data_IF_361831587214
#
_entry.id   IF_361831587214
#
_cell.length_a   1.000
_cell.length_b   1.000
_cell.length_c   1.000
_cell.angle_alpha   90.00
_cell.angle_beta   90.00
_cell.angle_gamma   90.00
#
_symmetry.space_group_name_H-M   'P 1'
#
loop_
_entity.id
_entity.type
_entity.pdbx_description
1 polymer ?
#
# COMPACT_ATOMS: atom_id res chain seq x y z
N UNK A 1 24.04 -11.91 -33.16
CA UNK A 1 22.41 -11.66 -32.93
C UNK A 1 22.77 -10.86 -31.39
N UNK A 2 24.01 -9.92 -30.89
CA UNK A 2 24.47 -9.63 -29.65
C UNK A 2 24.06 -7.74 -29.76
N UNK A 3 23.44 -7.38 -30.97
CA UNK A 3 23.43 -6.19 -30.84
C UNK A 3 21.71 -5.54 -31.31
N UNK A 4 20.64 -6.47 -31.21
CA UNK A 4 19.48 -6.11 -30.65
C UNK A 4 19.21 -6.87 -29.41
N UNK A 5 19.53 -7.40 -28.61
CA UNK A 5 19.00 -7.25 -27.09
C UNK A 5 19.01 -6.00 -26.17
N UNK A 6 20.51 -5.65 -26.67
CA UNK A 6 21.46 -4.03 -26.17
C UNK A 6 19.91 -2.84 -26.62
N UNK A 7 19.83 -3.19 -27.36
CA UNK A 7 18.63 -2.08 -27.87
C UNK A 7 17.28 -2.21 -27.04
N UNK A 8 16.95 -3.27 -26.75
CA UNK A 8 15.97 -3.50 -26.00
C UNK A 8 15.79 -3.26 -24.46
N UNK A 9 17.04 -3.50 -24.05
CA UNK A 9 17.41 -3.61 -22.60
C UNK A 9 17.54 -2.15 -22.64
N UNK A 10 18.16 -1.50 -23.52
CA UNK A 10 18.20 0.41 -23.30
C UNK A 10 17.13 1.11 -23.69
N UNK A 11 16.13 0.10 -24.24
CA UNK A 11 14.64 0.91 -24.42
C UNK A 11 14.16 0.65 -23.48
N UNK A 12 14.51 -0.06 -22.75
CA UNK A 12 13.36 0.34 -21.19
C UNK A 12 14.11 0.83 -20.42
N UNK A 13 15.24 1.15 -20.15
CA UNK A 13 15.89 2.03 -19.82
C UNK A 13 15.56 3.28 -20.40
N UNK A 14 15.16 3.65 -21.46
CA UNK A 14 14.88 4.84 -22.10
C UNK A 14 13.33 5.28 -22.64
N UNK A 15 12.69 4.70 -21.76
CA UNK A 15 11.46 4.86 -21.27
C UNK A 15 11.10 5.65 -20.39
N UNK A 16 11.56 6.77 -20.49
CA UNK A 16 11.74 7.73 -19.53
C UNK A 16 10.33 8.26 -18.31
N UNK A 17 11.26 8.00 -17.33
CA UNK A 17 11.03 8.63 -15.53
C UNK A 17 10.62 9.74 -15.81
N UNK A 18 9.47 9.92 -16.37
CA UNK A 18 8.66 11.19 -16.35
C UNK A 18 7.42 11.21 -16.32
N UNK A 19 6.40 11.37 -15.64
CA UNK A 19 4.64 11.61 -15.76
C UNK A 19 4.10 10.30 -14.86
N UNK A 20 3.73 10.67 -13.70
CA UNK A 20 3.18 10.27 -12.11
C UNK A 20 1.97 9.32 -12.37
N UNK A 21 2.25 8.30 -13.31
CA UNK A 21 1.79 7.34 -12.76
C UNK A 21 1.83 5.33 -13.17
N UNK A 22 2.97 5.02 -12.40
CA UNK A 22 4.26 4.22 -12.59
C UNK A 22 3.43 2.75 -12.23
N UNK A 23 2.73 2.20 -13.14
CA UNK A 23 2.08 0.93 -13.37
C UNK A 23 2.09 0.64 -15.01
N UNK A 24 3.29 -0.09 -15.10
CA UNK A 24 3.25 -1.11 -16.89
C UNK A 24 1.74 -1.66 -16.72
N UNK A 25 1.37 -2.10 -17.85
CA UNK A 25 -0.27 -2.43 -18.31
C UNK A 25 0.15 -4.36 -18.10
N UNK A 26 -1.22 -5.10 -17.48
CA UNK A 26 -0.86 -6.31 -17.09
C UNK A 26 0.09 -7.47 -18.31
N UNK A 27 -0.87 -7.47 -19.36
CA UNK A 27 -0.03 -8.10 -20.53
C UNK A 27 1.08 -8.09 -20.80
N UNK A 28 1.99 -6.92 -20.69
CA UNK A 28 3.36 -6.59 -20.73
C UNK A 28 4.00 -6.98 -19.94
N UNK A 29 3.58 -7.21 -18.43
CA UNK A 29 4.78 -7.86 -17.50
C UNK A 29 4.46 -9.46 -17.45
N UNK A 30 3.06 -9.77 -17.78
CA UNK A 30 3.50 -11.23 -17.79
C UNK A 30 3.99 -11.91 -19.08
N UNK A 31 4.01 -11.22 -20.16
CA UNK A 31 4.56 -11.76 -20.87
C UNK A 31 6.24 -11.57 -20.96
N UNK A 32 6.46 -10.77 -20.12
CA UNK A 32 8.01 -10.40 -19.74
C UNK A 32 8.93 -11.06 -18.61
N UNK A 33 7.37 -11.77 -17.86
CA UNK A 33 7.82 -13.15 -16.89
C UNK A 33 8.13 -14.59 -17.79
N UNK A 34 7.48 -14.36 -18.56
CA UNK A 34 6.93 -15.81 -19.30
C UNK A 34 8.23 -15.77 -20.59
N UNK A 35 9.13 -14.70 -20.93
CA UNK A 35 10.05 -14.53 -22.01
C UNK A 35 10.87 -14.76 -21.21
N UNK A 36 11.37 -14.06 -20.27
CA UNK A 36 12.73 -14.17 -19.37
C UNK A 36 12.78 -15.86 -18.75
N UNK A 37 12.04 -16.12 -18.44
CA UNK A 37 11.98 -18.25 -17.89
C UNK A 37 12.42 -19.02 -19.48
N UNK A 38 11.60 -18.24 -20.72
CA UNK A 38 11.76 -19.51 -21.79
C UNK A 38 13.56 -18.79 -22.52
N UNK A 39 13.93 -18.07 -22.53
CA UNK A 39 15.80 -17.43 -23.07
C UNK A 39 16.59 -18.10 -21.80
N UNK A 40 16.49 -18.21 -20.60
CA UNK A 40 17.46 -18.57 -19.32
C UNK A 40 17.24 -19.50 -18.60
N UNK A 41 17.04 -20.36 -19.55
CA UNK A 41 16.78 -21.80 -17.75
C UNK A 41 17.75 -22.10 -16.92
N UNK A 42 19.03 -21.49 -16.95
CA UNK A 42 20.16 -22.08 -15.77
C UNK A 42 20.70 -21.01 -14.82
N UNK A 43 19.41 -20.05 -14.55
CA UNK A 43 19.54 -19.50 -13.00
C UNK A 43 20.28 -18.52 -12.88
N UNK A 44 21.21 -17.68 -13.94
CA UNK A 44 22.34 -16.98 -13.91
C UNK A 44 21.41 -15.98 -13.56
N UNK A 45 20.06 -15.59 -13.05
CA UNK A 45 19.85 -14.02 -12.55
C UNK A 45 19.08 -14.51 -11.31
N UNK A 46 19.59 -14.67 -10.06
CA UNK A 46 19.41 -14.39 -8.78
C UNK A 46 19.43 -12.49 -8.47
N UNK A 47 20.02 -11.94 -9.41
CA UNK A 47 20.02 -10.53 -9.24
C UNK A 47 18.36 -9.74 -10.34
N UNK A 48 18.12 -10.60 -10.98
CA UNK A 48 16.67 -9.50 -11.25
C UNK A 48 15.55 -10.08 -10.56
N UNK A 49 15.60 -11.59 -10.35
CA UNK A 49 14.22 -12.19 -9.89
C UNK A 49 14.42 -11.53 -8.59
N UNK A 50 15.53 -10.88 -7.76
CA UNK A 50 15.24 -10.60 -6.17
C UNK A 50 14.75 -8.78 -6.61
N UNK A 51 14.59 -8.15 -7.78
CA UNK A 51 13.70 -6.74 -7.98
C UNK A 51 12.13 -6.79 -8.11
N UNK A 52 11.79 -7.92 -8.19
CA UNK A 52 10.64 -8.83 -8.61
C UNK A 52 9.86 -9.00 -7.27
N UNK A 53 10.17 -9.34 -6.45
CA UNK A 53 9.37 -9.98 -4.83
C UNK A 53 8.61 -9.54 -4.27
N UNK A 54 8.13 -8.12 -4.64
CA UNK A 54 7.30 -6.94 -4.35
C UNK A 54 6.67 -6.54 -5.15
N UNK A 55 5.73 -7.50 -5.86
CA UNK A 55 4.63 -7.39 -6.92
C UNK A 55 3.19 -7.31 -6.21
N UNK A 56 3.27 -8.49 -5.79
CA UNK A 56 1.54 -9.22 -5.23
C UNK A 56 1.12 -7.77 -4.38
N UNK A 57 1.70 -7.31 -3.19
CA UNK A 57 1.44 -6.88 -2.58
C UNK A 57 1.17 -4.81 -2.71
N UNK A 58 1.87 -4.68 -3.57
CA UNK A 58 1.84 -3.19 -4.09
C UNK A 58 0.94 -3.22 -4.80
N UNK A 59 0.31 -3.97 -5.42
CA UNK A 59 -0.58 -4.01 -6.68
C UNK A 59 -1.91 -3.44 -5.82
N UNK A 60 -2.02 -4.34 -4.08
CA UNK A 60 -3.37 -3.61 -3.78
C UNK A 60 -3.35 -2.38 -2.98
N UNK A 61 -2.46 -2.03 -2.89
CA UNK A 61 -1.73 -0.49 -2.40
C UNK A 61 -2.16 0.80 -3.46
N UNK A 62 -1.79 0.71 -4.61
CA UNK A 62 -2.32 1.04 -5.78
C UNK A 62 -3.64 0.50 -6.39
N UNK A 63 -4.74 -0.37 -5.95
CA UNK A 63 -5.74 -0.49 -5.97
C UNK A 63 -6.68 0.55 -5.92
N UNK A 64 -7.57 0.70 -6.67
CA UNK A 64 -8.93 1.39 -6.69
C UNK A 64 -9.32 1.80 -5.60
N UNK A 65 -9.47 3.01 -4.49
CA UNK A 65 -9.99 2.58 -3.02
C UNK A 65 -9.17 2.79 -1.78
N UNK A 66 -7.74 2.53 -2.23
CA UNK A 66 -6.83 2.46 -1.30
C UNK A 66 -5.84 3.94 -1.75
N UNK A 67 -6.20 4.47 -1.72
CA UNK A 67 -5.32 5.77 -2.53
C UNK A 67 -4.49 6.57 -1.05
N UNK A 68 -5.50 6.45 0.06
CA UNK A 68 -5.51 6.92 1.52
C UNK A 68 -4.01 6.29 2.30
N UNK A 69 -3.96 4.81 1.86
CA UNK A 69 -2.78 4.50 2.14
C UNK A 69 -1.48 4.45 1.64
N UNK A 70 -0.20 4.99 2.70
CA UNK A 70 1.00 4.81 2.09
C UNK A 70 1.78 3.42 2.49
N UNK A 71 2.70 2.99 1.53
CA UNK A 71 3.61 1.96 1.39
C UNK A 71 4.18 1.60 2.77
N UNK A 72 4.34 0.72 3.64
CA UNK A 72 5.07 0.33 4.80
C UNK A 72 5.87 0.12 4.07
N UNK A 73 7.27 0.35 4.34
CA UNK A 73 8.60 -0.25 4.12
C UNK A 73 8.93 -1.87 4.61
N UNK A 74 9.61 -2.55 4.05
CA UNK A 74 9.45 -3.73 4.29
C UNK A 74 10.49 -4.32 5.54
N UNK A 75 11.44 -3.47 5.93
CA UNK A 75 12.01 -3.65 7.28
C UNK A 75 11.28 -3.60 8.23
N UNK A 76 10.48 -2.70 8.29
CA UNK A 76 9.70 -2.51 9.20
C UNK A 76 8.48 -3.77 9.53
N UNK A 77 7.92 -4.60 8.38
CA UNK A 77 7.37 -5.54 8.30
C UNK A 77 8.04 -6.58 8.87
N UNK A 78 9.08 -6.98 8.56
CA UNK A 78 10.01 -8.07 8.58
C UNK A 78 10.19 -8.11 10.52
N UNK A 79 10.16 -6.74 10.97
CA UNK A 79 10.94 -6.44 12.33
C UNK A 79 9.52 -7.34 12.82
N UNK A 80 9.62 -8.87 14.29
CA UNK A 80 8.18 -9.20 14.50
C UNK A 80 7.51 -8.30 15.85
N UNK A 81 8.54 -7.51 16.50
CA UNK A 81 8.00 -6.17 17.70
C UNK A 81 7.32 -5.21 17.09
N UNK A 82 7.32 -5.33 15.70
CA UNK A 82 6.30 -3.95 15.56
C UNK A 82 5.02 -4.97 15.16
N UNK A 83 5.15 -6.02 15.05
CA UNK A 83 3.85 -6.50 14.61
C UNK A 83 3.06 -7.48 16.06
N UNK A 84 3.62 -7.12 17.30
CA UNK A 84 3.28 -7.74 18.38
C UNK A 84 2.22 -8.11 18.68
N UNK A 85 1.33 -8.96 19.34
CA UNK A 85 -0.45 -8.89 19.52
C UNK A 85 -1.21 -8.85 18.69
N UNK A 86 -1.15 -8.91 16.90
CA UNK A 86 -1.62 -9.10 15.69
C UNK A 86 -1.81 -10.38 15.44
N UNK A 87 -0.99 -10.85 16.11
CA UNK A 87 -1.60 -13.09 15.74
C UNK A 87 -3.02 -12.96 16.76
N UNK A 88 -3.56 -12.45 17.13
CA UNK A 88 -4.69 -12.90 18.21
C UNK A 88 -6.17 -12.15 17.46
N UNK A 89 -5.62 -10.90 16.64
CA UNK A 89 -6.64 -10.06 15.93
C UNK A 89 -7.19 -10.42 14.47
N UNK A 90 -5.73 -11.01 13.88
CA UNK A 90 -5.89 -11.37 12.65
C UNK A 90 -6.16 -13.21 12.63
N UNK A 91 -7.08 -13.20 11.56
CA UNK A 91 -7.51 -14.37 11.06
C UNK A 91 -5.85 -15.77 10.05
N UNK A 92 -5.72 -16.46 10.11
CA UNK A 92 -4.35 -17.09 9.04
C UNK A 92 -3.38 -16.17 9.12
N UNK A 93 -2.85 -16.03 10.61
CA UNK A 93 -2.03 -14.95 10.84
C UNK A 93 -0.96 -15.12 10.09
N UNK A 94 -0.52 -16.28 10.03
CA UNK A 94 1.17 -16.95 9.53
C UNK A 94 0.96 -16.56 7.58
N UNK A 95 -0.13 -17.17 7.15
CA UNK A 95 -0.54 -17.06 5.86
C UNK A 95 -0.69 -15.60 5.35
N UNK A 96 -1.54 -14.66 5.99
CA UNK A 96 -1.75 -13.07 5.53
C UNK A 96 -0.07 -12.84 5.66
N UNK A 97 0.73 -12.59 7.11
CA UNK A 97 2.05 -12.54 6.59
C UNK A 97 3.03 -12.66 5.18
N UNK A 98 2.92 -14.27 4.82
CA UNK A 98 3.32 -14.19 3.61
C UNK A 98 3.22 -13.99 2.68
N UNK A 99 1.88 -13.63 2.55
CA UNK A 99 1.20 -13.17 1.53
C UNK A 99 1.46 -11.37 1.27
N UNK A 100 1.87 -10.92 2.59
CA UNK A 100 1.71 -9.74 2.41
C UNK A 100 2.99 -9.32 1.72
N UNK A 101 4.32 -10.40 2.33
CA UNK A 101 5.47 -10.67 2.01
C UNK A 101 6.18 -11.44 0.92
N UNK A 102 5.37 -11.45 0.12
CA UNK A 102 5.32 -11.78 -1.42
C UNK A 102 6.10 -13.22 -1.23
N UNK A 103 5.64 -14.09 0.25
CA UNK A 103 6.36 -15.30 -0.11
C UNK A 103 5.32 -16.31 0.25
N UNK A 104 3.92 -15.97 0.16
CA UNK A 104 3.24 -17.14 0.15
C UNK A 104 3.25 -17.96 -1.13
N UNK A 105 3.36 -19.17 -0.72
CA UNK A 105 3.57 -20.93 -1.81
C UNK A 105 2.13 -21.93 -1.54
N UNK A 106 1.52 -21.48 -0.56
CA UNK A 106 0.16 -22.46 -0.29
C UNK A 106 -0.40 -22.12 -1.34
N UNK A 107 -0.52 -23.81 -2.19
CA UNK A 107 -1.99 -24.45 -2.91
C UNK A 107 -2.98 -24.53 -2.68
N UNK A 108 -3.62 -23.73 -2.73
CA UNK A 108 -5.35 -23.91 -1.81
C UNK A 108 -6.28 -23.30 -3.16
N UNK A 109 -7.54 -24.13 -2.81
CA UNK A 109 -8.95 -23.32 -3.42
C UNK A 109 -8.90 -22.13 -2.87
N UNK A 110 -10.00 -21.84 -4.46
CA UNK A 110 -10.08 -20.43 -4.55
C UNK A 110 -10.68 -19.55 -3.40
N UNK A 111 -11.39 -20.06 -2.65
CA UNK A 111 -12.49 -19.95 -1.20
C UNK A 111 -11.61 -19.70 -0.47
N UNK A 112 -10.64 -20.29 0.00
CA UNK A 112 -9.77 -20.42 1.25
C UNK A 112 -8.20 -19.32 0.87
N UNK A 113 -8.24 -19.08 -0.62
CA UNK A 113 -7.22 -18.23 -1.01
C UNK A 113 -8.19 -16.68 -1.11
N UNK A 114 -9.35 -16.00 -1.02
CA UNK A 114 -10.03 -15.22 -0.84
C UNK A 114 -10.61 -14.46 0.59
N UNK A 115 -10.14 -15.66 1.41
CA UNK A 115 -10.57 -15.75 3.26
C UNK A 115 -8.58 -15.49 3.57
N UNK A 116 -7.65 -15.84 3.32
CA UNK A 116 -6.75 -15.49 3.64
C UNK A 116 -6.42 -13.97 2.65
N UNK A 117 -6.70 -13.51 2.10
CA UNK A 117 -6.29 -12.15 1.28
C UNK A 117 -7.14 -10.98 1.88
N UNK A 118 -8.53 -11.28 2.07
CA UNK A 118 -8.80 -10.92 2.96
C UNK A 118 -8.54 -10.66 4.38
N UNK A 119 -7.51 -11.52 5.56
CA UNK A 119 -7.48 -11.08 6.24
C UNK A 119 -5.67 -10.70 6.33
N UNK A 120 -5.18 -11.12 5.29
CA UNK A 120 -4.03 -9.58 4.75
C UNK A 120 -4.04 -8.61 4.65
N UNK A 121 -5.26 -7.90 3.99
CA UNK A 121 -5.54 -6.63 3.78
C UNK A 121 -6.17 -6.25 5.77
N UNK A 122 -6.47 -6.80 6.04
CA UNK A 122 -7.15 -6.52 7.34
C UNK A 122 -6.26 -6.44 7.99
N UNK A 123 -4.72 -7.36 8.40
CA UNK A 123 -3.43 -7.10 8.99
C UNK A 123 -2.48 -5.78 8.20
N UNK A 124 -2.66 -5.76 7.27
CA UNK A 124 -1.91 -4.73 6.53
C UNK A 124 -2.85 -3.52 7.11
N UNK A 125 -3.73 -3.47 7.09
CA UNK A 125 -4.49 -1.98 7.50
C UNK A 125 -3.53 -1.87 8.76
N UNK A 126 -3.89 -2.90 10.23
CA UNK A 126 -3.37 -2.44 11.67
C UNK A 126 -2.23 -2.22 11.77
N UNK A 127 -1.32 -2.79 10.68
CA UNK A 127 0.26 -2.34 10.68
C UNK A 127 0.40 -0.74 10.12
N UNK A 128 -0.89 -0.91 9.24
CA UNK A 128 -0.61 0.82 8.74
C UNK A 128 -0.86 1.80 9.96
N UNK A 129 -2.01 1.72 10.75
CA UNK A 129 -2.04 2.35 11.91
C UNK A 129 -0.83 2.56 12.90
N UNK A 130 -0.32 1.53 12.74
CA UNK A 130 1.26 1.74 14.05
C UNK A 130 2.21 2.32 12.47
N UNK A 131 2.26 2.07 11.62
CA UNK A 131 3.31 2.67 10.93
C UNK A 131 3.24 4.01 10.34
N UNK A 132 1.76 4.73 10.12
CA UNK A 132 2.26 6.00 10.00
C UNK A 132 2.51 7.35 11.29
N UNK A 133 2.35 6.35 12.35
CA UNK A 133 3.20 7.35 13.52
C UNK A 133 4.38 7.33 13.36
N UNK A 134 5.45 6.44 13.11
CA UNK A 134 6.61 6.51 13.18
C UNK A 134 7.09 7.54 12.09
N UNK A 135 8.66 8.20 12.40
CA UNK A 135 9.41 9.18 11.71
C UNK A 135 8.90 8.91 10.09
N UNK A 136 8.94 7.42 9.54
CA UNK A 136 9.40 7.14 8.34
C UNK A 136 7.69 7.35 7.95
N UNK A 137 7.29 6.79 8.25
CA UNK A 137 5.35 6.35 7.99
C UNK A 137 4.97 7.92 7.93
N UNK A 138 5.38 9.27 8.63
CA UNK A 138 4.59 10.15 8.76
C UNK A 138 5.46 11.10 8.06
N UNK A 139 6.71 10.74 6.83
CA UNK A 139 7.36 11.79 5.81
C UNK A 139 6.37 11.18 5.02
N UNK A 140 6.20 10.14 4.72
CA UNK A 140 5.35 9.32 3.13
C UNK A 140 3.76 9.99 3.52
N UNK A 141 3.19 10.29 4.49
CA UNK A 141 1.53 10.83 5.00
C UNK A 141 1.47 12.40 4.73
N UNK A 142 2.93 12.57 5.18
CA UNK A 142 3.06 14.21 4.78
C UNK A 142 3.66 14.52 3.24
N UNK A 143 3.77 13.53 2.38
CA UNK A 143 4.54 13.71 1.11
C UNK A 143 2.97 13.87 0.15
N UNK A 144 1.88 12.97 0.76
CA UNK A 144 0.59 12.76 0.31
C UNK A 144 -0.45 13.68 0.61
N UNK A 145 -0.40 14.39 2.09
CA UNK A 145 -1.11 15.56 2.39
C UNK A 145 -0.42 16.94 1.76
N UNK A 146 0.84 17.01 1.28
CA UNK A 146 0.77 17.91 0.97
C UNK A 146 0.44 18.27 -0.72
N UNK A 147 0.62 16.75 -1.28
CA UNK A 147 -0.24 16.49 -2.87
C UNK A 147 -1.73 16.63 -3.17
N UNK A 148 -2.39 16.49 -1.65
CA UNK A 148 -3.89 16.71 -1.59
C UNK A 148 -4.33 15.44 -2.02
N UNK A 149 -3.75 13.73 -1.90
CA UNK A 149 -4.12 12.79 -2.52
C UNK A 149 -5.58 12.68 -1.15
N UNK A 150 -5.56 12.77 0.17
CA UNK A 150 -6.76 12.46 0.68
C UNK A 150 -7.57 13.47 0.43
N UNK A 151 -8.01 14.22 -0.30
CA UNK A 151 -8.71 15.42 -0.50
C UNK A 151 -9.12 16.83 -0.22
N UNK A 152 -10.22 17.25 -0.23
CA UNK A 152 -9.78 18.65 0.27
C UNK A 152 -11.17 19.43 0.96
N UNK A 153 -11.10 20.10 2.01
CA UNK A 153 -12.00 20.50 3.09
C UNK A 153 -13.37 21.28 2.08
N UNK A 154 -14.66 20.58 2.22
CA UNK A 154 -15.52 21.25 1.82
C UNK A 154 -16.49 22.23 2.14
N UNK A 155 -15.86 22.48 3.52
CA UNK A 155 -16.24 23.90 3.40
C UNK A 155 -15.80 25.47 2.73
N UNK A 156 -16.11 26.68 2.37
CA UNK A 156 -15.83 26.98 1.87
C UNK A 156 -14.67 28.33 2.20
N UNK A 157 -15.03 28.56 3.24
CA UNK A 157 -14.08 29.13 4.29
C UNK A 157 -12.59 28.67 4.24
N UNK A 158 -12.73 27.32 4.10
CA UNK A 158 -11.64 26.98 4.25
C UNK A 158 -10.92 26.97 3.27
N UNK A 159 -10.63 27.19 2.00
CA UNK A 159 -10.58 27.72 0.51
C UNK A 159 -9.78 26.22 0.13
N UNK A 160 -10.28 25.13 0.18
CA UNK A 160 -9.62 23.78 -0.50
C UNK A 160 -8.79 23.79 0.64
N UNK A 161 -8.26 23.82 1.76
CA UNK A 161 -7.60 23.36 2.62
C UNK A 161 -7.36 21.74 2.78
N UNK A 162 -6.08 20.95 2.06
CA UNK A 162 -6.41 19.21 2.21
C UNK A 162 -6.59 19.02 3.51
N UNK A 163 -6.79 17.63 3.98
CA UNK A 163 -7.47 16.67 4.43
C UNK A 163 -6.28 15.64 4.82
N UNK A 164 -6.95 15.21 5.96
CA UNK A 164 -5.68 14.18 6.81
C UNK A 164 -6.58 12.99 7.03
N UNK A 165 -6.58 11.52 6.65
CA UNK A 165 -6.97 10.84 6.82
C UNK A 165 -7.54 10.51 8.58
N UNK A 166 -8.11 9.84 9.10
CA UNK A 166 -8.32 9.61 10.32
C UNK A 166 -9.10 8.43 10.89
N UNK A 167 -9.05 7.91 12.18
CA UNK A 167 -9.96 6.98 12.47
C UNK A 167 -10.94 7.52 13.79
N UNK A 168 -12.33 7.18 14.15
CA UNK A 168 -13.06 7.51 15.45
C UNK A 168 -12.86 6.64 16.00
N UNK A 169 -12.01 5.41 15.95
CA UNK A 169 -11.76 4.56 16.90
C UNK A 169 -10.65 3.38 16.43
N UNK A 170 -10.16 3.47 17.35
CA UNK A 170 -9.01 2.27 16.94
C UNK A 170 -9.23 1.11 16.72
N UNK A 171 -10.52 0.44 17.34
CA UNK A 171 -11.05 -0.81 17.19
C UNK A 171 -11.21 -1.29 15.48
N UNK A 172 -11.26 -1.85 15.09
CA UNK A 172 -11.46 -2.17 13.86
C UNK A 172 -13.17 -2.85 13.50
N UNK A 173 -13.19 -2.75 12.58
CA UNK A 173 -15.15 -3.17 12.13
C UNK A 173 -15.96 -1.87 13.03
N UNK A 174 -15.53 -1.02 13.43
CA UNK A 174 -16.67 -0.12 14.10
C UNK A 174 -16.63 1.17 13.30
N UNK A 175 -16.04 1.75 12.81
CA UNK A 175 -16.38 3.15 12.12
C UNK A 175 -15.45 2.73 10.85
N UNK A 176 -15.54 3.18 9.72
CA UNK A 176 -15.48 4.08 8.37
C UNK A 176 -14.34 5.07 8.34
N UNK A 177 -12.80 5.20 7.67
CA UNK A 177 -12.31 6.29 7.94
C UNK A 177 -12.83 7.95 7.87
N UNK A 178 -12.65 8.02 8.24
CA UNK A 178 -12.96 9.94 8.59
C UNK A 178 -12.00 11.42 7.46
N UNK A 179 -12.16 12.20 7.66
CA UNK A 179 -11.01 12.94 6.90
C UNK A 179 -10.82 14.11 7.79
N UNK A 180 -9.69 14.49 8.45
CA UNK A 180 -9.72 15.91 9.42
C UNK A 180 -9.42 16.69 8.87
N UNK A 181 -9.33 17.81 9.38
CA UNK A 181 -9.67 19.35 8.19
C UNK A 181 -8.65 19.89 9.51
N UNK A 182 -7.20 20.34 9.27
CA UNK A 182 -6.60 21.27 10.16
C UNK A 182 -7.06 22.67 9.94
N UNK A 183 -7.62 23.26 9.35
CA UNK A 183 -7.75 24.33 9.53
C UNK A 183 -9.09 24.97 9.79
N UNK A 184 -10.30 24.27 9.93
CA UNK A 184 -11.49 24.57 10.90
C UNK A 184 -11.95 23.17 12.10
N UNK A 185 -10.90 22.11 11.88
CA UNK A 185 -10.55 22.01 13.49
C UNK A 185 -12.20 20.75 13.57
N UNK A 186 -12.26 19.78 12.09
CA UNK A 186 -13.61 19.38 11.61
C UNK A 186 -13.51 18.06 10.81
N UNK A 187 -14.72 16.77 11.08
CA UNK A 187 -14.28 15.92 10.05
C UNK A 187 -15.45 15.79 9.67
N UNK A 188 -14.87 15.27 8.58
CA UNK A 188 -16.14 15.18 7.00
C UNK A 188 -15.72 13.46 6.82
N UNK A 189 -17.00 13.22 6.07
CA UNK A 189 -17.48 11.81 5.15
C UNK A 189 -16.14 11.86 4.06
N UNK A 190 -15.36 11.29 3.34
CA UNK A 190 -14.51 10.64 2.33
C UNK A 190 -15.81 10.73 0.97
N UNK A 191 -15.71 11.93 0.15
CA UNK A 191 -16.45 12.03 -1.17
C UNK A 191 -16.93 11.05 -1.69
N UNK A 192 -16.05 9.53 -2.38
CA UNK A 192 -16.32 8.74 -2.84
C UNK A 192 -16.67 7.77 -2.32
N UNK A 193 -17.75 6.79 -2.15
CA UNK A 193 -18.29 5.87 -1.81
C UNK A 193 -17.03 4.71 -1.87
N UNK A 194 -16.18 4.85 -2.81
CA UNK A 194 -15.06 3.85 -2.79
C UNK A 194 -14.26 3.67 -1.80
N UNK A 195 -14.47 5.03 -1.00
CA UNK A 195 -13.49 5.28 0.12
C UNK A 195 -14.17 5.18 1.75
N UNK A 196 -15.29 4.64 1.98
CA UNK A 196 -16.28 4.33 2.61
C UNK A 196 -16.23 2.98 3.39
N UNK A 197 -15.53 2.14 2.34
CA UNK A 197 -15.44 0.72 3.19
C UNK A 197 -14.28 0.84 3.64
N UNK A 198 -13.20 1.74 4.16
CA UNK A 198 -11.81 1.76 4.36
C UNK A 198 -12.15 1.83 5.79
N UNK A 199 -11.59 1.06 6.65
CA UNK A 199 -11.97 1.01 8.28
C UNK A 199 -10.99 1.89 8.94
N UNK A 200 -11.31 2.99 9.66
CA UNK A 200 -11.02 3.89 10.19
C UNK A 200 -9.61 3.76 11.21
N UNK A 201 -9.92 2.70 11.72
CA UNK A 201 -8.79 1.94 12.56
C UNK A 201 -7.77 1.45 11.78
N UNK A 202 -7.39 1.59 10.52
CA UNK A 202 -6.28 1.54 9.97
C UNK A 202 -5.99 3.07 9.81
N UNK A 203 -5.82 3.90 10.35
CA UNK A 203 -5.63 4.84 10.31
C UNK A 203 -5.23 5.72 11.79
N UNK A 204 -5.78 5.35 12.71
CA UNK A 204 -5.96 5.29 14.23
C UNK A 204 -6.89 6.88 14.44
N UNK A 205 -6.89 6.74 15.91
CA UNK A 205 -7.72 8.38 15.90
C UNK A 205 -6.17 9.37 16.53
N UNK A 206 -4.93 9.02 16.38
CA UNK A 206 -4.03 9.96 17.05
C UNK A 206 -3.38 10.65 15.67
N UNK A 207 -3.33 9.84 14.67
CA UNK A 207 -2.52 10.26 13.95
C UNK A 207 -2.20 11.84 12.98
N UNK A 208 -3.52 12.28 12.88
CA UNK A 208 -3.88 13.74 12.64
C UNK A 208 -3.67 14.97 13.55
N UNK A 209 -3.19 14.74 14.61
CA UNK A 209 -2.42 15.33 16.06
C UNK A 209 -1.40 15.01 15.84
N UNK A 210 -0.36 13.67 15.59
CA UNK A 210 0.92 13.57 15.46
C UNK A 210 1.67 14.23 14.31
N UNK A 211 0.98 14.34 13.60
CA UNK A 211 1.70 14.66 11.93
C UNK A 211 2.17 16.19 12.08
N UNK A 212 1.48 16.95 12.66
CA UNK A 212 2.12 18.43 12.89
C UNK A 212 3.18 18.79 13.87
N UNK A 213 3.69 18.00 15.10
CA UNK A 213 4.61 18.06 15.55
C UNK A 213 5.79 17.67 14.97
N UNK A 214 6.19 17.63 13.96
CA UNK A 214 7.36 17.63 13.49
C UNK A 214 8.24 18.54 13.06
#
# INVERSE_FOLDING_TARGET
MSFAASQSIVAASDLKFTTSTNILPRDLRDCLCDRLDSEYPNGTHLLLIFNLKSLRFLRFISSRGNEYFCEIDEDYLTDRFNLTGLNTEVQYYHYAVDLIMDVFELDCDDDMREVIEKSARHLYGLVHARYIVTTRGLAKMLEKYKKGDFGKCPRVMCKSHPLLPTGQSDVPNVKAVKLYCAKCEDLYNPKSSRHTVIDGAYFGTSFHNIIFQL
#
